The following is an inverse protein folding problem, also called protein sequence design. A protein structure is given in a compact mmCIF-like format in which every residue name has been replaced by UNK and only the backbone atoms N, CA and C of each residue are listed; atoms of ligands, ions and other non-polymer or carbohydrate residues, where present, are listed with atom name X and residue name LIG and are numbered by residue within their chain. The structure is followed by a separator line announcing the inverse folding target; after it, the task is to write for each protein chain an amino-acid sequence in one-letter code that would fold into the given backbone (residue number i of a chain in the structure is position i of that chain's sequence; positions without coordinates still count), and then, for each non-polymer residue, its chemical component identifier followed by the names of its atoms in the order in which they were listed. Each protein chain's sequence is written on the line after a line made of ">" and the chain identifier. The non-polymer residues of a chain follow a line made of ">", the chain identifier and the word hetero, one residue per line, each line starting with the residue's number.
data_IF_637211345959
#
_entry.id   IF_637211345959
#
_cell.length_a   1.000
_cell.length_b   1.000
_cell.length_c   1.000
_cell.angle_alpha   90.00
_cell.angle_beta   90.00
_cell.angle_gamma   90.00
#
_symmetry.space_group_name_H-M   'P 1'
#
loop_
_entity.id
_entity.type
_entity.pdbx_description
1 polymer ?
#
# COMPACT_ATOMS: atom_id res chain seq x y z
N UNK A 1 -39.50 45.12 6.12
CA UNK A 1 -39.57 43.74 5.97
C UNK A 1 -38.77 43.59 4.75
N UNK A 2 -38.33 44.50 3.94
CA UNK A 2 -37.51 43.60 2.99
C UNK A 2 -35.94 43.55 3.43
N UNK A 3 -35.64 44.21 4.56
CA UNK A 3 -34.00 43.93 5.41
C UNK A 3 -33.81 42.35 5.61
N UNK A 4 -34.59 42.08 6.60
CA UNK A 4 -34.90 40.53 7.06
C UNK A 4 -34.16 39.40 6.10
N UNK A 5 -35.38 39.66 5.21
CA UNK A 5 -34.83 38.72 3.80
C UNK A 5 -33.80 38.28 2.81
N UNK A 6 -32.97 39.68 2.90
CA UNK A 6 -31.68 39.92 2.38
C UNK A 6 -30.26 39.12 3.24
N UNK A 7 -30.58 39.13 4.64
CA UNK A 7 -29.51 38.49 5.71
C UNK A 7 -29.78 37.29 5.45
N UNK A 8 -30.67 36.75 5.18
CA UNK A 8 -31.35 35.29 5.27
C UNK A 8 -30.52 34.55 3.83
N UNK A 9 -30.43 35.14 2.97
CA UNK A 9 -29.84 34.96 1.94
C UNK A 9 -28.60 34.68 1.72
N UNK A 10 -27.93 35.64 2.43
CA UNK A 10 -26.17 36.09 2.52
C UNK A 10 -26.13 34.40 3.33
N UNK A 11 -26.27 34.42 4.52
CA UNK A 11 -25.95 32.93 5.85
C UNK A 11 -25.86 31.89 4.88
N UNK A 12 -27.02 31.57 3.78
CA UNK A 12 -26.96 30.42 3.51
C UNK A 12 -25.93 29.48 1.84
N UNK A 13 -25.13 30.88 1.81
CA UNK A 13 -24.16 30.51 0.81
C UNK A 13 -22.79 30.09 1.42
N UNK A 14 -22.49 30.32 2.83
CA UNK A 14 -21.24 29.97 3.73
C UNK A 14 -21.54 28.59 4.70
N UNK A 15 -22.77 28.10 3.86
CA UNK A 15 -23.20 26.48 4.82
C UNK A 15 -23.12 25.47 3.52
N UNK A 16 -22.80 25.39 2.02
CA UNK A 16 -22.49 24.10 1.59
C UNK A 16 -21.12 23.84 1.90
N UNK A 17 -20.84 22.55 2.89
CA UNK A 17 -19.95 21.75 3.44
C UNK A 17 -19.94 21.30 2.06
N UNK A 18 -19.32 21.85 0.65
CA UNK A 18 -18.70 20.86 -0.03
C UNK A 18 -18.02 19.71 0.01
N UNK A 19 -18.43 18.88 -0.65
CA UNK A 19 -17.39 17.81 -0.05
C UNK A 19 -16.65 18.06 -1.75
N UNK A 20 -15.22 17.93 -0.16
CA UNK A 20 -14.23 18.75 -1.17
C UNK A 20 -13.20 17.27 -1.76
N UNK A 21 -13.60 16.65 -3.31
CA UNK A 21 -12.85 16.54 -4.18
C UNK A 21 -12.30 17.75 -4.85
N UNK A 22 -10.80 17.26 -5.24
CA UNK A 22 -9.90 18.63 -5.89
C UNK A 22 -10.75 18.42 -6.70
N UNK A 23 -11.29 19.53 -7.18
CA UNK A 23 -12.17 19.99 -8.63
C UNK A 23 -11.28 20.24 -9.53
N UNK A 24 -9.74 20.86 -9.30
CA UNK A 24 -8.86 21.03 -10.25
C UNK A 24 -7.46 20.20 -10.17
N UNK A 25 -7.45 19.16 -10.22
CA UNK A 25 -6.22 18.80 -9.96
C UNK A 25 -5.30 19.19 -10.90
N UNK A 26 -4.93 19.81 -12.16
CA UNK A 26 -3.82 20.42 -13.00
C UNK A 26 -3.84 21.90 -11.76
N UNK A 27 -4.39 22.64 -11.74
CA UNK A 27 -4.45 23.46 -10.46
C UNK A 27 -3.51 23.42 -9.30
N UNK A 28 -3.75 22.27 -8.65
CA UNK A 28 -2.99 21.80 -7.31
C UNK A 28 -1.85 21.23 -7.94
N UNK A 29 -1.22 20.59 -9.29
CA UNK A 29 -0.13 20.73 -9.66
C UNK A 29 0.78 21.68 -9.95
N UNK A 30 0.03 22.65 -10.70
CA UNK A 30 0.74 23.99 -10.66
C UNK A 30 0.80 24.73 -9.85
N UNK A 31 0.24 24.53 -8.29
CA UNK A 31 0.78 25.11 -7.04
C UNK A 31 1.64 24.70 -6.45
N UNK A 32 1.62 23.22 -6.79
CA UNK A 32 2.83 22.38 -6.12
C UNK A 32 4.13 22.99 -6.22
N UNK A 33 3.88 22.34 -7.86
CA UNK A 33 5.76 23.06 -8.87
C UNK A 33 5.60 24.69 -8.75
N UNK A 34 5.10 25.13 -8.53
CA UNK A 34 5.22 27.13 -8.02
C UNK A 34 5.82 26.96 -6.73
N UNK A 35 5.14 26.33 -5.60
CA UNK A 35 5.87 27.11 -4.27
C UNK A 35 6.67 26.10 -3.67
N UNK A 36 7.28 24.89 -4.58
CA UNK A 36 8.15 24.45 -4.06
C UNK A 36 9.15 23.95 -5.17
N UNK A 37 10.65 23.46 -5.06
CA UNK A 37 11.37 22.84 -6.03
C UNK A 37 12.12 21.52 -5.56
N UNK A 38 11.81 20.76 -3.98
CA UNK A 38 11.98 19.38 -3.49
C UNK A 38 11.72 18.32 -4.36
N UNK A 39 10.46 18.83 -4.71
CA UNK A 39 9.83 17.09 -5.71
C UNK A 39 8.82 17.95 -6.65
N UNK A 40 9.02 17.04 -8.07
CA UNK A 40 7.77 17.53 -8.77
C UNK A 40 7.01 17.01 -8.75
N UNK A 41 5.41 17.23 -8.77
CA UNK A 41 4.51 16.81 -9.10
C UNK A 41 3.57 17.03 -10.46
N UNK A 42 2.78 15.68 -10.55
CA UNK A 42 2.24 15.33 -11.83
C UNK A 42 1.19 14.67 -11.63
N UNK A 43 0.18 14.39 -12.83
CA UNK A 43 -1.17 14.42 -13.03
C UNK A 43 -1.36 12.87 -13.26
N UNK A 44 -1.74 11.66 -11.93
CA UNK A 44 -1.60 10.31 -11.97
C UNK A 44 -2.19 9.88 -13.62
N UNK A 45 -1.40 8.85 -14.13
CA UNK A 45 -2.17 7.90 -15.60
C UNK A 45 -3.22 7.51 -15.05
N UNK A 46 -4.11 7.59 -14.49
CA UNK A 46 -5.48 6.62 -13.80
C UNK A 46 -6.24 7.43 -13.98
N UNK A 47 -7.53 6.75 -13.50
CA UNK A 47 -8.46 7.09 -13.43
C UNK A 47 -8.58 7.34 -11.69
N UNK A 48 -9.10 8.46 -11.18
CA UNK A 48 -9.33 8.59 -9.65
C UNK A 48 -9.92 7.16 -8.55
N UNK A 49 -10.67 7.03 -9.62
CA UNK A 49 -11.35 5.44 -8.93
C UNK A 49 -10.40 4.41 -9.06
N UNK A 50 -9.27 3.93 -10.11
CA UNK A 50 -8.21 3.31 -9.91
C UNK A 50 -7.14 4.03 -8.99
N UNK A 51 -6.97 4.81 -9.01
CA UNK A 51 -5.59 5.43 -7.91
C UNK A 51 -6.34 5.48 -6.79
N UNK A 52 -7.90 6.01 -6.04
CA UNK A 52 -8.03 5.27 -5.20
C UNK A 52 -8.27 3.62 -4.53
N UNK A 53 -8.49 3.10 -5.53
CA UNK A 53 -8.81 1.34 -5.56
C UNK A 53 -6.86 0.91 -5.15
N UNK A 54 -6.13 1.47 -5.01
CA UNK A 54 -4.01 1.52 -4.90
C UNK A 54 -4.06 2.11 -3.29
N UNK A 55 -5.11 2.48 -2.81
CA UNK A 55 -4.57 3.13 -1.49
C UNK A 55 -5.13 3.05 0.31
N UNK A 56 -4.58 2.49 0.78
CA UNK A 56 -5.07 2.25 1.96
C UNK A 56 -6.11 3.53 2.89
N UNK A 57 -6.67 2.78 3.04
CA UNK A 57 -8.40 3.35 3.87
C UNK A 57 -7.96 3.84 5.37
N UNK A 58 -8.28 5.17 5.45
CA UNK A 58 -7.88 5.80 6.50
C UNK A 58 -8.45 5.08 7.82
N UNK A 59 -9.38 4.55 7.81
CA UNK A 59 -10.48 3.67 8.83
C UNK A 59 -8.85 2.36 9.70
N UNK A 60 -8.05 2.35 8.73
CA UNK A 60 -6.80 1.28 9.44
C UNK A 60 -5.80 1.51 9.79
N UNK A 61 -5.67 2.69 10.39
CA UNK A 61 -4.44 4.30 11.20
C UNK A 61 -5.15 4.10 12.19
N UNK A 62 -6.30 3.78 12.74
CA UNK A 62 -6.82 3.69 13.88
C UNK A 62 -7.32 2.62 14.76
N UNK A 63 -6.08 1.85 14.81
CA UNK A 63 -5.62 0.57 15.94
C UNK A 63 -4.80 0.86 16.70
N UNK A 64 -4.68 -0.18 17.66
CA UNK A 64 -3.97 0.13 19.06
C UNK A 64 -2.69 0.12 19.03
N UNK A 65 -1.71 1.23 19.07
CA UNK A 65 -0.53 1.38 19.18
C UNK A 65 0.29 0.35 20.13
N UNK A 66 0.45 -0.50 19.99
CA UNK A 66 1.69 -1.13 20.95
C UNK A 66 2.74 -0.74 20.49
N UNK A 67 3.75 0.06 21.08
CA UNK A 67 5.08 0.31 21.45
C UNK A 67 6.11 -0.56 21.60
N UNK A 68 7.53 -0.61 20.92
CA UNK A 68 8.25 -1.31 21.68
C UNK A 68 9.11 -0.17 22.52
N UNK A 69 9.69 -0.69 23.14
CA UNK A 69 10.68 -0.10 23.89
C UNK A 69 11.49 0.26 23.26
N UNK A 70 12.20 1.77 23.77
CA UNK A 70 13.34 2.71 22.94
C UNK A 70 15.07 2.11 23.27
N UNK A 71 15.19 1.39 22.67
CA UNK A 71 16.58 0.93 22.72
C UNK A 71 17.86 2.15 23.05
N UNK A 72 18.31 2.05 24.28
CA UNK A 72 19.48 3.17 24.08
C UNK A 72 20.79 2.89 23.15
N UNK A 73 20.75 3.70 22.52
CA UNK A 73 21.33 3.81 21.46
C UNK A 73 23.26 4.85 21.45
N UNK A 74 24.16 4.69 21.75
CA UNK A 74 25.17 5.35 22.52
C UNK A 74 26.23 5.63 21.56
N UNK A 75 25.70 5.56 19.90
CA UNK A 75 26.45 5.86 18.79
C UNK A 75 25.97 7.28 18.09
N UNK A 76 26.98 7.51 17.42
CA UNK A 76 26.18 9.03 16.25
C UNK A 76 25.34 7.94 15.40
N UNK A 77 24.14 8.71 15.07
CA UNK A 77 23.41 8.74 13.88
C UNK A 77 23.66 9.58 12.86
N UNK A 78 24.15 8.95 11.77
CA UNK A 78 25.13 9.45 10.22
C UNK A 78 23.25 10.06 9.38
N UNK A 79 24.14 11.47 9.07
CA UNK A 79 23.40 12.48 8.25
C UNK A 79 22.31 11.66 7.46
N UNK A 80 22.31 11.16 6.87
CA UNK A 80 21.93 9.80 5.53
C UNK A 80 22.08 8.20 6.10
N UNK A 81 21.10 7.72 5.77
CA UNK A 81 20.78 6.22 5.74
C UNK A 81 20.59 5.20 4.48
N UNK A 82 20.89 4.36 4.38
CA UNK A 82 20.65 3.55 2.96
C UNK A 82 20.70 1.89 2.88
N UNK A 83 20.07 1.69 3.62
CA UNK A 83 19.79 0.24 3.85
C UNK A 83 20.20 -1.03 2.81
N UNK A 84 20.25 -0.41 1.62
CA UNK A 84 20.95 -0.80 0.48
C UNK A 84 22.27 -1.17 -0.07
N UNK A 85 22.87 -0.19 0.73
CA UNK A 85 24.16 0.37 0.75
C UNK A 85 24.95 -0.11 2.10
N UNK A 86 23.79 -0.66 2.98
CA UNK A 86 24.75 -1.48 4.34
C UNK A 86 24.67 -2.54 4.45
N UNK A 87 23.67 -3.37 3.73
CA UNK A 87 23.50 -4.97 3.53
C UNK A 87 23.41 -5.06 2.23
N UNK A 88 24.33 -5.16 1.45
CA UNK A 88 24.67 -5.29 -0.17
C UNK A 88 24.12 -6.68 -0.35
N UNK A 89 24.43 -7.60 0.76
CA UNK A 89 24.24 -8.78 0.50
C UNK A 89 22.79 -9.38 0.61
N UNK A 90 22.13 -8.62 1.15
CA UNK A 90 20.12 -8.71 1.47
C UNK A 90 19.59 -7.90 -0.03
N UNK A 91 19.69 -8.97 -0.89
CA UNK A 91 18.85 -8.67 -2.15
C UNK A 91 17.71 -8.18 -2.12
N UNK A 92 16.59 -8.84 -0.84
CA UNK A 92 15.44 -8.39 -0.54
C UNK A 92 15.11 -6.57 -0.28
N UNK A 93 16.10 -6.37 0.14
CA UNK A 93 15.99 -4.82 0.26
C UNK A 93 16.41 -3.59 -0.69
N UNK A 94 16.58 -4.70 -2.32
CA UNK A 94 16.22 -3.84 -3.04
C UNK A 94 15.30 -4.36 -4.42
N UNK A 95 14.31 -5.29 -3.69
CA UNK A 95 13.11 -5.90 -4.85
C UNK A 95 11.93 -4.71 -4.47
N UNK A 96 11.40 -4.31 -5.64
CA UNK A 96 10.42 -3.41 -5.39
C UNK A 96 9.09 -4.74 -5.95
N UNK A 97 8.34 -4.40 -4.75
CA UNK A 97 6.99 -5.83 -5.45
C UNK A 97 5.96 -5.31 -5.91
N UNK A 98 4.90 -5.75 -6.67
CA UNK A 98 3.63 -5.30 -7.20
C UNK A 98 2.51 -5.93 -6.90
N UNK A 99 1.69 -5.58 -5.94
CA UNK A 99 0.67 -5.79 -5.49
C UNK A 99 -0.58 -6.17 -6.81
N UNK A 100 -0.67 -6.08 -7.89
CA UNK A 100 -1.47 -6.54 -8.98
C UNK A 100 -2.49 -5.28 -8.47
N UNK A 101 -3.73 -5.86 -8.66
CA UNK A 101 -4.69 -4.63 -8.80
C UNK A 101 -5.48 -5.67 -7.07
N UNK A 102 -4.60 -6.17 -5.95
CA UNK A 102 -5.05 -6.37 -4.92
C UNK A 102 -4.85 -5.25 -3.74
N UNK A 103 -5.94 -4.81 -3.65
CA UNK A 103 -5.64 -2.93 -3.32
C UNK A 103 -6.59 -2.18 -2.43
N UNK A 104 -7.32 -2.50 -1.84
CA UNK A 104 -7.91 -1.94 -0.08
C UNK A 104 -7.38 -3.17 0.67
N UNK A 105 -6.14 -2.65 1.36
CA UNK A 105 -5.21 -3.24 2.30
C UNK A 105 -5.42 -3.02 3.36
N UNK A 106 -4.81 -3.50 4.93
CA UNK A 106 -4.35 -5.12 4.97
C UNK A 106 -4.64 -6.06 6.04
N UNK A 107 -5.49 -6.34 6.55
CA UNK A 107 -6.03 -7.47 7.35
C UNK A 107 -7.03 -7.29 8.39
N UNK A 108 -8.56 -7.69 7.86
CA UNK A 108 -8.70 -8.97 8.35
C UNK A 108 -9.44 -9.64 6.88
N UNK A 109 -9.08 -8.71 5.80
CA UNK A 109 -10.10 -9.39 4.45
C UNK A 109 -8.87 -8.99 3.27
N UNK A 110 -7.63 -9.23 3.33
CA UNK A 110 -7.07 -9.28 2.33
C UNK A 110 -6.73 -8.67 1.20
N UNK A 111 -7.28 -8.60 -0.25
CA UNK A 111 -7.41 -7.75 -1.29
C UNK A 111 -8.42 -6.58 -0.67
N UNK A 112 -9.39 -6.71 0.41
CA UNK A 112 -10.47 -5.56 0.79
C UNK A 112 -10.29 -5.07 1.89
N UNK A 113 -9.43 -5.49 3.06
CA UNK A 113 -8.30 -4.58 3.72
C UNK A 113 -7.99 -4.84 5.20
N UNK A 114 -7.76 -3.89 6.14
CA UNK A 114 -7.15 -4.57 7.22
C UNK A 114 -5.40 -3.49 7.69
N UNK A 115 -5.30 -4.37 8.96
CA UNK A 115 -4.31 -4.58 10.12
C UNK A 115 -2.71 -4.45 9.89
N UNK A 116 -2.21 -3.75 9.61
CA UNK A 116 -0.48 -3.64 9.66
C UNK A 116 -0.02 -4.22 10.58
N UNK A 117 -0.38 -4.00 11.87
CA UNK A 117 0.06 -5.04 13.21
C UNK A 117 -0.14 -6.11 13.30
N UNK A 118 -1.21 -6.44 13.19
CA UNK A 118 -1.90 -7.55 13.07
C UNK A 118 -1.34 -8.58 12.06
N UNK A 119 -0.51 -8.48 10.73
CA UNK A 119 0.69 -8.93 10.16
C UNK A 119 1.60 -9.47 11.32
N UNK A 120 1.79 -8.14 11.92
CA UNK A 120 2.91 -9.05 12.20
C UNK A 120 2.76 -9.47 13.84
N UNK A 121 2.05 -9.07 14.49
CA UNK A 121 1.68 -9.79 15.42
C UNK A 121 1.42 -12.13 15.03
N UNK A 122 0.67 -11.83 14.00
CA UNK A 122 0.57 -13.06 13.20
C UNK A 122 1.95 -13.88 12.42
N UNK A 123 2.32 -12.85 12.17
CA UNK A 123 4.22 -13.33 11.89
C UNK A 123 5.31 -14.04 12.93
N UNK A 124 4.98 -13.58 14.28
CA UNK A 124 5.29 -13.81 15.13
C UNK A 124 4.82 -15.20 15.64
N UNK A 125 3.62 -14.97 16.00
CA UNK A 125 2.78 -16.46 16.36
C UNK A 125 2.64 -17.57 15.40
N UNK A 126 2.40 -17.59 14.12
CA UNK A 126 2.40 -18.22 13.38
C UNK A 126 3.54 -18.73 12.43
N UNK A 127 4.01 -17.63 11.90
CA UNK A 127 5.12 -17.56 10.52
C UNK A 127 4.48 -17.50 9.38
N UNK A 128 5.07 -17.27 8.66
CA UNK A 128 5.03 -17.61 7.15
C UNK A 128 5.90 -18.40 6.13
N UNK A 129 5.68 -19.06 5.59
CA UNK A 129 6.16 -19.96 4.77
C UNK A 129 6.85 -19.02 3.31
N UNK A 130 8.01 -19.50 2.72
CA UNK A 130 8.80 -18.46 1.63
C UNK A 130 7.98 -18.30 0.63
N UNK A 131 8.04 -17.40 0.33
CA UNK A 131 7.75 -16.68 -1.41
C UNK A 131 7.64 -15.83 -1.88
N UNK A 132 7.46 -15.38 -3.25
CA UNK A 132 8.11 -14.93 -4.40
C UNK A 132 7.32 -13.97 -4.92
N UNK A 133 7.53 -13.21 -6.42
CA UNK A 133 6.88 -12.78 -7.30
C UNK A 133 5.79 -13.87 -8.39
N UNK A 134 4.59 -13.65 -8.67
CA UNK A 134 4.30 -14.48 -9.27
C UNK A 134 4.66 -15.45 -10.59
N UNK A 135 4.73 -16.68 -10.10
CA UNK A 135 5.20 -17.95 -10.85
C UNK A 135 6.76 -18.41 -10.30
N UNK A 136 6.86 -17.64 -9.32
CA UNK A 136 8.35 -17.76 -9.14
C UNK A 136 8.67 -19.23 -8.49
N UNK A 137 9.62 -19.81 -8.69
CA UNK A 137 9.89 -21.07 -8.32
C UNK A 137 10.96 -21.22 -7.74
N UNK A 138 10.87 -22.41 -6.93
CA UNK A 138 12.14 -22.78 -5.26
C UNK A 138 11.45 -22.07 -4.22
N UNK A 139 10.07 -21.04 -4.14
CA UNK A 139 9.67 -21.07 -2.69
C UNK A 139 8.07 -21.51 -2.47
N UNK A 140 8.30 -21.78 -1.58
CA UNK A 140 6.80 -22.68 -0.73
C UNK A 140 5.60 -22.24 -1.76
N UNK A 141 5.40 -20.69 -1.34
CA UNK A 141 4.38 -19.99 -2.02
C UNK A 141 4.24 -18.75 -2.79
N UNK A 142 4.56 -18.64 -4.24
CA UNK A 142 4.75 -17.58 -4.75
C UNK A 142 3.01 -16.95 -4.97
N UNK A 143 3.41 -15.41 -5.46
CA UNK A 143 2.33 -14.98 -5.25
C UNK A 143 1.33 -14.77 -6.22
N UNK A 144 -0.11 -14.84 -5.70
CA UNK A 144 -1.21 -15.27 -6.35
C UNK A 144 -1.68 -14.67 -7.86
N UNK A 145 -1.41 -13.34 -8.22
CA UNK A 145 -1.88 -12.76 -8.91
C UNK A 145 -0.79 -12.67 -10.19
N UNK A 146 -0.71 -12.27 -10.82
CA UNK A 146 -0.09 -11.79 -12.03
C UNK A 146 0.04 -10.44 -11.78
N UNK A 147 0.98 -9.86 -12.34
CA UNK A 147 1.27 -8.51 -12.04
C UNK A 147 0.68 -7.40 -13.42
N UNK A 148 -0.14 -6.54 -12.75
CA UNK A 148 -1.18 -6.00 -13.56
C UNK A 148 -0.81 -4.14 -13.64
N UNK A 149 -1.91 -3.99 -14.88
CA UNK A 149 -1.55 -2.24 -14.73
C UNK A 149 -0.82 -1.86 -15.78
N UNK A 150 -0.78 -0.09 -15.44
CA UNK A 150 0.32 0.95 -16.70
C UNK A 150 1.69 0.88 -16.10
N UNK A 151 2.32 0.17 -16.98
CA UNK A 151 3.00 -0.08 -16.98
C UNK A 151 4.53 -0.06 -18.36
N UNK A 152 3.81 1.67 -18.81
CA UNK A 152 4.65 2.16 -20.22
C UNK A 152 5.12 1.00 -21.61
N UNK A 153 6.40 0.94 -21.60
CA UNK A 153 6.58 -0.05 -22.53
C UNK A 153 6.47 -1.60 -22.57
N UNK A 154 6.36 -2.08 -21.29
CA UNK A 154 6.49 -3.28 -20.85
C UNK A 154 5.56 -4.33 -20.57
N UNK A 155 5.85 -5.25 -22.00
CA UNK A 155 5.06 -6.21 -22.47
C UNK A 155 4.54 -7.31 -21.56
N UNK A 156 5.18 -6.96 -19.96
CA UNK A 156 4.66 -8.81 -19.55
C UNK A 156 3.44 -7.87 -18.18
N UNK A 157 3.49 -6.80 -18.21
CA UNK A 157 2.14 -6.50 -17.62
C UNK A 157 0.92 -6.33 -18.29
N UNK A 158 0.08 -7.14 -18.20
CA UNK A 158 -1.40 -7.11 -18.84
C UNK A 158 -2.09 -5.80 -18.20
N UNK A 159 -3.06 -5.74 -18.93
CA UNK A 159 -4.42 -5.26 -18.11
C UNK A 159 -5.02 -5.55 -16.79
N UNK A 160 -5.63 -4.98 -15.76
CA UNK A 160 -5.84 -5.55 -15.01
C UNK A 160 -7.35 -5.90 -15.13
N UNK A 161 -7.62 -7.04 -15.36
CA UNK A 161 -9.70 -7.51 -15.73
C UNK A 161 -10.13 -7.54 -14.54
N UNK A 162 -9.76 -7.26 -13.40
CA UNK A 162 -11.14 -6.70 -12.55
C UNK A 162 -10.93 -5.39 -11.68
N UNK A 163 -11.82 -5.21 -11.25
CA UNK A 163 -11.37 -3.66 -10.02
C UNK A 163 -11.20 -4.08 -8.91
N UNK A 164 -11.22 -5.33 -8.40
CA UNK A 164 -10.25 -5.82 -7.15
C UNK A 164 -9.67 -7.11 -7.35
N UNK A 165 -9.03 -7.65 -6.96
CA UNK A 165 -8.64 -9.35 -6.87
C UNK A 165 -9.32 -9.94 -5.74
N UNK A 166 -10.10 -10.79 -6.28
CA UNK A 166 -10.65 -11.66 -4.90
C UNK A 166 -9.15 -12.51 -4.02
N UNK A 167 -9.69 -12.02 -2.98
CA UNK A 167 -8.82 -13.42 -1.68
C UNK A 167 -8.62 -14.52 -2.15
N UNK A 168 -7.27 -14.78 -2.32
CA UNK A 168 -7.06 -16.32 -2.75
C UNK A 168 -7.44 -17.12 -1.42
N UNK A 169 -8.20 -18.44 -1.65
CA UNK A 169 -8.54 -19.17 -0.23
C UNK A 169 -6.92 -19.89 0.28
N UNK A 170 -6.65 -19.59 1.99
CA UNK A 170 -6.07 -20.30 2.40
C UNK A 170 -5.87 -21.71 2.08
N UNK A 171 -4.49 -21.97 1.63
CA UNK A 171 -3.99 -23.97 1.17
C UNK A 171 -2.69 -23.92 2.10
N UNK A 172 -2.70 -24.49 3.36
CA UNK A 172 -1.70 -24.76 3.93
C UNK A 172 -0.42 -26.21 2.97
N UNK A 173 -0.22 -25.52 1.78
CA UNK A 173 0.79 -26.47 1.16
C UNK A 173 1.55 -25.37 -0.06
N UNK A 174 2.41 -25.79 -0.23
CA UNK A 174 3.55 -25.30 -0.76
C UNK A 174 3.08 -25.85 -2.36
N UNK A 175 3.90 -24.65 -3.19
CA UNK A 175 3.97 -25.10 -4.99
C UNK A 175 4.34 -27.13 -5.35
N UNK A 176 3.74 -27.39 -6.28
CA UNK A 176 3.89 -28.86 -6.46
C UNK A 176 5.58 -29.08 -6.95
N UNK A 177 6.37 -29.72 -6.59
CA UNK A 177 7.72 -30.26 -6.63
C UNK A 177 8.49 -29.39 -5.39
N UNK A 178 7.92 -28.18 -4.95
CA UNK A 178 8.91 -27.49 -3.54
C UNK A 178 9.41 -28.47 -2.74
N UNK A 179 10.82 -28.98 -2.50
CA UNK A 179 11.08 -30.26 -1.41
C UNK A 179 10.98 -29.91 0.01
N UNK A 180 10.41 -28.98 0.67
CA UNK A 180 9.74 -28.78 2.04
C UNK A 180 8.10 -28.62 1.72
N UNK A 181 7.68 -29.38 2.83
CA UNK A 181 6.08 -29.20 3.50
C UNK A 181 6.47 -27.63 3.90
N UNK A 182 4.77 -26.99 3.70
CA UNK A 182 4.24 -26.09 4.15
C UNK A 182 4.49 -25.54 5.68
N UNK A 183 4.20 -26.16 6.81
CA UNK A 183 4.85 -25.97 7.88
C UNK A 183 6.10 -25.82 7.94
N UNK A 184 7.28 -27.13 7.65
CA UNK A 184 8.82 -27.02 7.87
C UNK A 184 9.36 -26.07 7.38
N UNK A 185 8.43 -24.75 6.08
CA UNK A 185 8.83 -23.70 5.37
C UNK A 185 8.77 -22.46 6.20
N UNK A 186 7.92 -22.85 7.02
CA UNK A 186 7.30 -21.65 7.58
C UNK A 186 8.62 -20.69 8.56
N UNK A 187 9.06 -19.56 8.16
CA UNK A 187 10.26 -18.68 9.13
C UNK A 187 9.08 -17.68 10.22
N UNK A 188 9.75 -18.00 10.84
CA UNK A 188 8.82 -17.03 12.29
C UNK A 188 9.45 -15.45 12.28
N UNK A 189 8.54 -14.57 13.33
CA UNK A 189 8.91 -13.39 13.67
C UNK A 189 9.95 -13.49 15.18
N UNK A 190 10.62 -13.40 15.19
CA UNK A 190 11.73 -13.39 16.54
C UNK A 190 11.42 -11.56 17.06
#
# INVERSE_FOLDING_TARGET
>A
TNAVLALVAIISLDVVAIERRPQDIPGIVDYINKKQSLFKADIPKMSYKEFKSRLIDDKYFEDERVYGDEVAFNGEIPESFDARKQWPECESIRIIRDQANCGRNYYLYWCDGGYSLKAWIYMAANGSCTGGAYGEKGVCKPYAFHPCGKHGNQTYYGECLRESEETPKCRRMCQFRYPKKYEEDKIYGE
#
